data_IF_576469997040
#
_entry.id   IF_576469997040
#
_cell.length_a   1.000
_cell.length_b   1.000
_cell.length_c   1.000
_cell.angle_alpha   90.00
_cell.angle_beta   90.00
_cell.angle_gamma   90.00
#
_symmetry.space_group_name_H-M   'P 1'
#
loop_
_entity.id
_entity.type
_entity.pdbx_description
1 polymer ?
#
# COMPACT_ATOMS: atom_id res chain seq x y z
N UNK A 1 8.82 -15.63 1.16
CA UNK A 1 9.52 -15.46 -0.46
C UNK A 1 9.78 -14.09 -0.91
N UNK A 2 10.59 -13.88 -1.27
CA UNK A 2 11.12 -12.33 -1.66
C UNK A 2 10.76 -11.90 -3.05
N UNK A 3 10.16 -10.34 -3.11
CA UNK A 3 9.75 -10.08 -4.29
C UNK A 3 10.88 -8.95 -4.39
N UNK A 4 11.65 -8.63 -5.25
CA UNK A 4 12.90 -7.49 -5.56
C UNK A 4 12.76 -7.38 -6.49
N UNK A 5 12.68 -5.94 -6.97
CA UNK A 5 12.68 -5.28 -7.91
C UNK A 5 11.73 -5.80 -9.28
N UNK A 6 10.52 -5.70 -8.62
CA UNK A 6 9.48 -6.63 -9.62
C UNK A 6 8.62 -4.93 -10.06
N UNK A 7 8.05 -5.20 -11.35
CA UNK A 7 6.88 -3.99 -11.77
C UNK A 7 5.58 -4.68 -11.85
N UNK A 8 4.58 -3.79 -10.75
CA UNK A 8 3.63 -4.14 -10.39
C UNK A 8 2.59 -2.77 -10.97
N UNK A 9 2.18 -2.61 -12.54
CA UNK A 9 1.68 -2.10 -13.23
C UNK A 9 0.11 -2.58 -13.30
N UNK A 10 -0.43 -1.00 -13.23
CA UNK A 10 -2.25 -0.50 -13.84
C UNK A 10 -3.08 -1.89 -13.42
N UNK A 11 -3.07 -2.77 -11.94
CA UNK A 11 -3.24 -4.04 -11.63
C UNK A 11 -4.41 -3.91 -11.01
N UNK A 12 -6.05 -4.48 -10.58
CA UNK A 12 -6.95 -3.89 -9.87
C UNK A 12 -6.36 -3.96 -8.43
N UNK A 13 -5.58 -5.04 -8.08
CA UNK A 13 -4.58 -5.31 -6.96
C UNK A 13 -3.61 -6.21 -7.15
N UNK A 14 -1.94 -5.48 -6.58
CA UNK A 14 -1.00 -5.34 -7.32
C UNK A 14 -0.54 -6.59 -6.24
N UNK A 15 -0.86 -6.75 -5.20
CA UNK A 15 -0.53 -7.87 -3.85
C UNK A 15 -2.02 -7.93 -3.23
N UNK A 16 -2.01 -9.41 -3.12
CA UNK A 16 -3.21 -10.17 -2.41
C UNK A 16 -2.68 -11.01 -1.11
N UNK A 17 -2.56 -10.34 -0.07
CA UNK A 17 -1.88 -11.32 1.34
C UNK A 17 -3.13 -11.83 1.95
N UNK A 18 -2.79 -13.45 1.66
CA UNK A 18 -3.97 -14.22 2.26
C UNK A 18 -2.87 -14.76 4.21
N UNK A 19 -3.77 -15.43 4.68
CA UNK A 19 -3.60 -15.50 5.86
C UNK A 19 -2.05 -16.60 6.11
N UNK A 20 -1.19 -16.71 6.72
CA UNK A 20 0.14 -17.50 6.56
C UNK A 20 1.03 -17.48 5.91
N UNK A 21 0.90 -16.07 4.86
CA UNK A 21 1.86 -15.39 4.28
C UNK A 21 2.54 -14.50 5.21
N UNK A 22 3.36 -15.20 5.67
CA UNK A 22 5.08 -14.35 7.01
C UNK A 22 6.03 -13.92 6.49
N UNK A 23 6.80 -13.41 6.92
CA UNK A 23 8.29 -13.45 6.56
C UNK A 23 8.49 -12.89 4.90
N UNK A 24 7.59 -12.42 3.75
CA UNK A 24 7.48 -11.70 2.81
C UNK A 24 8.50 -10.46 2.92
N UNK A 25 9.29 -10.51 1.60
CA UNK A 25 10.25 -9.47 1.89
C UNK A 25 9.86 -8.47 0.44
N UNK A 26 9.20 -7.55 0.75
CA UNK A 26 9.31 -6.60 -0.52
C UNK A 26 10.28 -5.67 -0.77
N UNK A 27 11.05 -5.56 -1.87
CA UNK A 27 12.18 -4.61 -1.34
C UNK A 27 12.77 -3.84 -3.01
N UNK A 28 12.34 -2.62 -3.43
CA UNK A 28 12.89 -2.36 -4.19
C UNK A 28 12.25 -2.19 -5.81
N UNK A 29 10.46 -2.65 -5.06
CA UNK A 29 9.61 -2.99 -6.58
C UNK A 29 9.09 -1.71 -6.45
N UNK A 30 8.23 -1.74 -8.38
CA UNK A 30 7.50 -0.53 -8.70
C UNK A 30 6.35 -0.41 -8.57
N UNK A 31 5.21 0.00 -7.61
CA UNK A 31 4.38 0.06 -7.15
C UNK A 31 3.20 1.15 -8.57
N UNK A 32 2.80 0.79 -9.49
CA UNK A 32 2.57 2.04 -10.69
C UNK A 32 0.90 2.11 -11.15
N UNK A 33 0.14 2.91 -10.52
CA UNK A 33 -1.29 2.98 -11.21
C UNK A 33 -1.94 1.74 -11.08
N UNK A 34 -1.79 1.06 -9.67
CA UNK A 34 -3.06 0.11 -9.78
C UNK A 34 -3.98 0.43 -8.41
N UNK A 35 -5.10 -0.02 -8.76
CA UNK A 35 -6.73 0.45 -7.87
C UNK A 35 -6.19 0.43 -6.81
N UNK A 36 -5.25 -0.98 -5.94
CA UNK A 36 -5.05 -1.66 -4.75
C UNK A 36 -3.55 -1.51 -4.84
N UNK A 37 -2.77 -0.77 -3.97
CA UNK A 37 -1.07 -1.85 -4.11
C UNK A 37 -1.09 -3.37 -3.55
N UNK A 38 -1.91 -3.08 -2.18
CA UNK A 38 -1.61 -4.20 -1.35
C UNK A 38 -3.06 -4.33 -0.69
N UNK A 39 -3.38 -5.86 -0.16
CA UNK A 39 -4.69 -6.26 0.19
C UNK A 39 -4.55 -7.13 1.48
N UNK A 40 -4.38 -6.80 2.37
CA UNK A 40 -4.52 -7.58 3.74
C UNK A 40 -5.38 -7.97 4.60
N UNK A 41 -5.91 -9.15 4.89
CA UNK A 41 -6.66 -10.03 5.72
C UNK A 41 -6.20 -10.58 6.56
N UNK A 42 -5.53 -9.81 7.73
CA UNK A 42 -5.34 -10.54 9.12
C UNK A 42 -4.77 -9.33 9.75
N UNK A 43 -4.73 -9.62 11.25
CA UNK A 43 -4.36 -8.33 11.89
C UNK A 43 -3.16 -8.59 12.81
N UNK A 44 -1.96 -9.43 12.08
CA UNK A 44 -0.83 -9.27 12.33
C UNK A 44 -0.46 -8.95 10.68
N UNK A 45 0.47 -8.36 10.81
CA UNK A 45 1.61 -8.08 9.45
C UNK A 45 3.34 -9.23 9.85
N UNK A 46 3.43 -9.84 9.52
CA UNK A 46 5.03 -9.43 9.30
C UNK A 46 5.82 -9.98 8.01
N UNK A 47 4.96 -9.20 7.02
CA UNK A 47 5.80 -8.77 5.91
C UNK A 47 6.70 -7.44 5.88
N UNK A 48 7.41 -7.41 5.06
CA UNK A 48 8.27 -6.34 5.41
C UNK A 48 8.22 -4.97 4.01
N UNK A 49 7.75 -3.72 3.85
CA UNK A 49 8.33 -3.41 2.58
C UNK A 49 9.25 -2.53 2.94
N UNK A 50 10.21 -2.18 2.15
CA UNK A 50 11.21 -1.13 1.94
C UNK A 50 12.13 -0.88 0.86
N UNK A 51 11.81 0.57 0.72
CA UNK A 51 12.39 0.87 -0.54
C UNK A 51 11.80 0.69 -1.54
N UNK A 52 9.91 0.94 -1.73
CA UNK A 52 9.76 0.55 -3.02
C UNK A 52 9.38 1.62 -3.28
N UNK A 53 8.94 1.90 -4.75
CA UNK A 53 8.36 3.17 -5.26
C UNK A 53 6.76 3.10 -5.26
N UNK A 54 6.35 3.75 -4.78
CA UNK A 54 5.02 3.93 -5.29
C UNK A 54 4.11 5.17 -5.72
N UNK A 55 3.47 5.01 -6.90
CA UNK A 55 2.68 5.88 -7.80
C UNK A 55 1.96 6.91 -6.77
N UNK A 56 1.39 6.53 -5.83
CA UNK A 56 0.49 7.25 -5.36
C UNK A 56 0.88 7.76 -3.42
N UNK A 57 2.70 7.51 -3.71
CA UNK A 57 3.13 8.34 -2.50
C UNK A 57 3.15 9.50 -2.92
N UNK A 58 2.91 10.52 -1.86
CA UNK A 58 2.65 12.03 -1.82
C UNK A 58 3.24 12.47 -0.71
N UNK A 59 4.28 11.97 0.12
CA UNK A 59 5.65 12.43 0.94
C UNK A 59 6.75 13.47 0.21
N UNK A 60 7.27 14.03 1.16
CA UNK A 60 8.25 14.93 0.73
C UNK A 60 9.94 14.43 0.85
N UNK A 61 10.81 14.91 0.57
CA UNK A 61 12.31 14.07 0.47
C UNK A 61 12.87 15.49 0.39
N UNK A 62 13.62 16.03 2.19
CA UNK A 62 13.79 17.51 3.04
C UNK A 62 15.66 17.35 2.81
N UNK A 63 16.33 16.34 2.13
CA UNK A 63 17.48 16.22 2.69
C UNK A 63 17.98 15.82 1.29
N UNK A 64 17.06 15.25 -0.06
CA UNK A 64 17.20 15.23 -1.69
C UNK A 64 18.07 13.84 -1.72
N UNK A 65 18.31 13.14 -0.76
CA UNK A 65 18.56 11.52 -0.41
C UNK A 65 18.04 10.79 -1.73
N UNK A 66 16.75 10.86 -2.62
CA UNK A 66 15.54 9.95 -2.74
C UNK A 66 15.26 9.21 -2.44
N UNK A 67 15.02 9.07 -0.87
CA UNK A 67 14.22 8.47 -0.04
C UNK A 67 13.11 9.70 0.19
N UNK A 68 11.71 9.10 0.57
CA UNK A 68 10.76 10.20 1.10
C UNK A 68 10.97 9.92 2.87
N UNK A 69 10.88 11.25 3.65
CA UNK A 69 10.66 11.51 4.54
C UNK A 69 9.66 11.00 5.48
N UNK A 70 8.41 10.68 4.95
CA UNK A 70 6.96 9.96 5.93
C UNK A 70 7.36 8.77 5.22
N UNK A 71 6.81 7.47 6.19
CA UNK A 71 6.54 6.79 5.81
C UNK A 71 5.26 6.25 4.88
N UNK A 72 5.34 5.21 4.07
CA UNK A 72 4.27 4.54 3.40
C UNK A 72 3.11 3.90 3.79
N UNK A 73 1.93 3.85 4.14
CA UNK A 73 1.10 2.82 3.98
C UNK A 73 0.06 2.84 2.57
N UNK A 74 0.36 0.70 2.64
CA UNK A 74 0.46 0.35 1.27
C UNK A 74 -1.07 -0.01 1.21
N UNK A 75 -1.94 0.02 1.96
CA UNK A 75 -3.05 -0.38 2.09
C UNK A 75 -4.62 0.69 2.32
N UNK A 76 -5.22 0.43 1.19
CA UNK A 76 -6.59 1.27 1.69
C UNK A 76 -7.80 0.74 2.41
N UNK A 77 -8.61 1.25 3.50
CA UNK A 77 -9.47 0.84 3.78
C UNK A 77 -10.50 0.48 2.51
N UNK A 78 -10.85 0.80 1.78
CA UNK A 78 -11.62 0.46 0.45
C UNK A 78 -11.33 -0.69 0.36
N UNK A 79 -10.14 -1.13 0.15
CA UNK A 79 -9.61 -2.21 -0.12
C UNK A 79 -10.37 -3.48 0.68
N UNK A 80 -10.64 -2.76 2.20
CA UNK A 80 -10.92 -3.78 2.95
C UNK A 80 -12.56 -4.33 3.56
N UNK A 81 -13.08 -2.90 2.28
CA UNK A 81 -14.53 -3.04 2.22
C UNK A 81 -14.81 -3.62 0.84
N UNK A 82 -14.19 -3.55 0.56
CA UNK A 82 -14.65 -4.89 -1.62
C UNK A 82 -14.26 -5.73 -0.93
N UNK A 83 -13.46 -6.62 -0.19
CA UNK A 83 -13.48 -7.43 -0.04
C UNK A 83 -14.27 -8.36 1.11
N UNK A 84 -15.06 -7.81 2.45
CA UNK A 84 -16.16 -7.94 2.39
C UNK A 84 -17.63 -8.04 1.81
N UNK A 85 -17.44 -6.36 1.06
CA UNK A 85 -19.05 -6.47 0.41
C UNK A 85 -18.30 -6.35 -1.01
N UNK A 86 -18.02 -6.85 -1.93
CA UNK A 86 -17.59 -7.45 -3.48
C UNK A 86 -18.42 -6.24 -4.22
N UNK A 87 -19.84 -5.74 -3.69
CA UNK A 87 -20.61 -5.01 -4.63
C UNK A 87 -20.49 -3.72 -4.23
N UNK A 88 -19.93 -2.78 -3.28
CA UNK A 88 -19.29 -1.91 -3.35
C UNK A 88 -18.38 -1.42 -4.15
N UNK A 89 -17.59 -2.16 -5.18
CA UNK A 89 -16.90 -2.22 -6.03
C UNK A 89 -17.65 -0.72 -7.16
N UNK A 90 -18.46 -0.71 -7.08
CA UNK A 90 -19.59 0.57 -7.84
C UNK A 90 -18.94 1.54 -7.29
N UNK A 91 -18.37 1.85 -6.27
CA UNK A 91 -18.09 3.17 -5.07
C UNK A 91 -15.79 3.18 -5.49
N UNK A 92 -16.10 2.67 -6.51
CA UNK A 92 -14.60 2.70 -6.66
C UNK A 92 -14.38 3.76 -7.46
N UNK A 93 -13.14 5.00 -6.93
CA UNK A 93 -12.96 6.72 -7.06
C UNK A 93 -13.95 7.46 -7.06
N UNK A 94 -15.38 6.86 -6.57
CA UNK A 94 -16.18 8.06 -5.57
C UNK A 94 -15.50 8.59 -4.78
N UNK A 95 -15.76 9.89 -5.04
CA UNK A 95 -14.90 11.10 -3.40
C UNK A 95 -15.81 10.81 -2.23
N UNK A 96 -17.02 9.74 -1.85
CA UNK A 96 -17.12 9.16 -0.77
C UNK A 96 -16.24 8.20 -0.31
N UNK A 97 -15.54 7.42 -1.10
CA UNK A 97 -14.45 6.80 -0.93
C UNK A 97 -13.39 6.99 -0.39
N UNK A 98 -13.12 8.57 -1.14
CA UNK A 98 -11.84 9.07 -0.98
C UNK A 98 -11.77 9.70 0.41
N UNK A 99 -12.73 10.18 1.14
CA UNK A 99 -12.68 10.70 1.63
C UNK A 99 -12.44 9.97 3.34
N UNK A 100 -13.39 9.16 2.90
CA UNK A 100 -13.13 7.34 4.44
C UNK A 100 -11.30 6.88 3.74
N UNK A 101 -10.82 7.05 2.82
CA UNK A 101 -9.66 6.53 2.49
C UNK A 101 -8.76 7.17 3.34
N UNK A 102 -9.13 9.07 3.22
CA UNK A 102 -8.26 9.78 4.09
C UNK A 102 -8.60 9.72 5.14
N UNK A 103 -9.26 9.60 5.49
CA UNK A 103 -9.67 9.33 7.27
C UNK A 103 -8.61 8.84 8.02
N UNK A 104 -9.32 7.33 7.22
CA UNK A 104 -7.74 6.38 8.03
C UNK A 104 -6.14 6.70 7.44
N UNK A 105 -6.07 7.12 6.88
CA UNK A 105 -4.79 7.47 6.64
C UNK A 105 -4.14 8.54 7.74
N UNK A 106 -5.52 9.58 8.04
CA UNK A 106 -4.77 10.78 9.33
C UNK A 106 -5.03 9.94 10.61
N UNK A 107 -6.01 9.11 10.86
CA UNK A 107 -6.35 8.46 12.00
C UNK A 107 -6.67 6.62 11.65
N UNK A 108 -5.69 6.08 11.59
CA UNK A 108 -5.26 4.42 11.55
C UNK A 108 -5.89 4.22 12.39
N UNK A 109 -7.76 3.21 12.41
CA UNK A 109 -8.29 2.25 13.46
C UNK A 109 -8.31 0.62 12.12
N UNK A 110 -7.76 0.34 11.32
CA UNK A 110 -8.26 -0.78 10.93
C UNK A 110 -7.04 -1.17 10.27
N UNK A 111 -6.00 -0.25 9.30
CA UNK A 111 -4.66 -0.89 8.82
C UNK A 111 -3.74 -1.27 10.24
N UNK A 112 -3.38 -2.05 10.17
CA UNK A 112 -2.11 -2.81 10.90
C UNK A 112 -0.80 -1.77 11.04
N UNK A 113 -0.62 -1.10 12.23
CA UNK A 113 0.41 -0.71 12.31
C UNK A 113 1.84 -0.98 11.69
N UNK A 114 2.33 -1.76 11.66
CA UNK A 114 3.23 -3.04 11.01
C UNK A 114 3.62 -2.77 10.01
N UNK A 115 1.96 -2.64 8.93
CA UNK A 115 2.16 -2.51 7.22
C UNK A 115 2.36 -1.14 7.08
N UNK A 116 3.87 -1.17 6.50
CA UNK A 116 3.94 0.44 6.27
C UNK A 116 5.66 0.41 5.53
N UNK A 117 5.89 1.02 4.71
CA UNK A 117 7.31 1.22 4.04
C UNK A 117 7.83 2.27 4.66
N UNK A 118 8.72 2.23 5.14
CA UNK A 118 9.75 3.30 6.36
C UNK A 118 10.51 4.37 5.27
N UNK A 119 10.97 3.57 3.96
CA UNK A 119 12.05 4.13 3.41
C UNK A 119 11.31 4.40 1.70
N UNK A 120 9.94 4.67 1.71
CA UNK A 120 9.53 4.54 0.22
C UNK A 120 10.40 5.38 -0.75
N UNK A 121 11.04 5.23 -1.93
CA UNK A 121 11.25 5.76 -3.23
C UNK A 121 10.61 7.01 -3.82
N UNK A 122 11.41 8.05 -3.59
CA UNK A 122 10.96 9.46 -4.60
C UNK A 122 10.67 9.49 -5.83
N UNK A 123 11.56 8.23 -6.51
CA UNK A 123 11.49 8.17 -7.91
C UNK A 123 11.81 6.60 -8.40
N UNK A 124 11.27 6.30 -9.53
CA UNK A 124 10.76 4.77 -9.84
C UNK A 124 12.11 4.82 -10.42
N UNK A 125 13.10 4.05 -10.53
CA UNK A 125 14.58 3.71 -10.98
C UNK A 125 15.26 2.85 -12.66
#
# INVERSE_FOLDING_TARGET
VNYLSNEFKSNGWAIKVRGACYANLFKGNRFLNNSFDVSYNSRMNDNLFEGNYWSNYSGYDLDKDGIGDVPYRPVKLFSYIVNRTPETIVLLRSLFIDIIDFSEKVSPVFTPDELVDEHPLMKAF
#
